data_IF_481437871738
#
_entry.id   IF_481437871738
#
_cell.length_a   1.000
_cell.length_b   1.000
_cell.length_c   1.000
_cell.angle_alpha   90.00
_cell.angle_beta   90.00
_cell.angle_gamma   90.00
#
_symmetry.space_group_name_H-M   'P 1'
#
loop_
_entity.id
_entity.type
_entity.pdbx_description
1 polymer ?
#
# COMPACT_ATOMS: atom_id res chain seq x y z
N UNK A 1 33.53 9.62 15.81
CA UNK A 1 31.81 9.09 15.41
C UNK A 1 31.64 8.39 14.52
N UNK A 2 31.23 6.67 14.51
CA UNK A 2 31.29 6.01 13.33
C UNK A 2 29.48 5.57 13.57
N UNK A 3 29.48 5.08 12.01
CA UNK A 3 27.96 3.96 12.12
C UNK A 3 28.54 3.05 12.63
N UNK A 4 27.60 1.89 13.27
CA UNK A 4 27.84 0.69 13.65
C UNK A 4 27.63 -0.04 12.23
N UNK A 5 28.95 -0.92 11.26
CA UNK A 5 28.36 -1.35 10.40
C UNK A 5 27.41 -2.47 9.50
N UNK A 6 26.79 -3.25 10.83
CA UNK A 6 25.03 -3.62 10.80
C UNK A 6 24.26 -3.14 10.37
N UNK A 7 24.28 -1.59 10.66
CA UNK A 7 23.73 -0.97 10.58
C UNK A 7 23.21 -0.12 9.43
N UNK A 8 22.05 -0.61 8.89
CA UNK A 8 21.38 -0.55 7.22
C UNK A 8 20.93 1.28 6.75
N UNK A 9 22.08 2.06 6.16
CA UNK A 9 22.19 3.39 6.35
C UNK A 9 21.89 3.35 4.55
N UNK A 10 21.31 4.61 4.35
CA UNK A 10 21.31 5.10 3.08
C UNK A 10 20.77 6.13 2.79
N UNK A 11 20.69 6.64 1.91
CA UNK A 11 20.46 8.14 1.24
C UNK A 11 19.78 8.18 0.02
N UNK A 12 18.62 8.84 -0.34
CA UNK A 12 17.88 8.26 -1.22
C UNK A 12 16.83 9.75 -1.80
N UNK A 13 18.10 10.45 -2.53
CA UNK A 13 17.33 11.71 -3.15
C UNK A 13 16.18 12.06 -3.76
N UNK A 14 15.14 12.46 -3.74
CA UNK A 14 14.30 13.29 -4.62
C UNK A 14 14.61 13.42 -5.55
N UNK A 15 15.37 14.03 -5.83
CA UNK A 15 16.37 14.71 -7.38
C UNK A 15 17.99 14.79 -7.38
N UNK A 16 18.41 14.98 -8.22
CA UNK A 16 19.77 15.07 -8.44
C UNK A 16 20.28 16.44 -8.28
N UNK A 17 19.43 17.61 -7.70
CA UNK A 17 19.67 18.78 -7.17
C UNK A 17 19.82 18.77 -6.09
N UNK A 18 19.70 17.18 -5.02
CA UNK A 18 20.13 17.30 -3.24
C UNK A 18 22.08 16.51 -3.81
N UNK A 19 21.91 16.24 -4.33
CA UNK A 19 23.34 15.40 -4.43
C UNK A 19 24.36 16.31 -5.02
N UNK A 20 23.76 17.43 -5.64
CA UNK A 20 24.69 18.91 -6.30
C UNK A 20 25.17 19.60 -5.17
N UNK A 21 24.12 20.01 -4.13
CA UNK A 21 23.91 20.92 -3.08
C UNK A 21 24.80 19.95 -2.41
N UNK A 22 24.70 18.94 -2.12
CA UNK A 22 25.12 18.50 -1.02
C UNK A 22 27.13 18.21 -1.07
N UNK A 23 27.34 17.39 -2.45
CA UNK A 23 28.80 17.72 -3.25
C UNK A 23 29.51 19.19 -3.15
N UNK A 24 28.44 20.12 -3.60
CA UNK A 24 29.21 21.51 -3.65
C UNK A 24 29.61 22.32 -1.58
N UNK A 25 28.96 21.71 -1.21
CA UNK A 25 28.80 21.93 0.33
C UNK A 25 30.13 20.93 1.00
N UNK A 26 30.44 20.12 0.08
CA UNK A 26 31.56 19.58 0.88
C UNK A 26 31.13 18.48 1.94
N UNK A 27 29.89 18.29 2.00
CA UNK A 27 29.40 17.10 3.25
C UNK A 27 29.38 15.73 2.95
N UNK A 28 29.69 15.20 1.19
CA UNK A 28 29.44 14.02 1.08
C UNK A 28 29.94 12.97 1.43
N UNK A 29 31.41 14.05 1.61
CA UNK A 29 32.32 13.18 2.02
C UNK A 29 32.40 12.33 3.61
N UNK A 30 31.77 13.58 4.20
CA UNK A 30 31.51 13.19 5.49
C UNK A 30 29.80 12.08 5.51
N UNK A 31 28.84 12.13 4.90
CA UNK A 31 27.87 11.21 4.78
C UNK A 31 28.25 9.87 4.22
N UNK A 32 29.41 9.47 3.47
CA UNK A 32 29.97 8.62 3.06
C UNK A 32 30.48 8.08 4.03
N UNK A 33 31.18 8.41 4.87
CA UNK A 33 31.72 7.91 5.90
C UNK A 33 31.08 7.45 6.82
N UNK A 34 29.73 8.04 6.88
CA UNK A 34 28.72 7.30 7.92
C UNK A 34 27.96 6.02 7.38
N UNK A 35 28.22 5.49 5.86
CA UNK A 35 27.41 4.88 5.72
C UNK A 35 26.05 5.20 4.48
N UNK A 36 25.94 6.77 4.28
CA UNK A 36 24.84 7.70 3.92
C UNK A 36 25.25 7.99 2.29
N UNK A 37 25.79 6.23 1.79
CA UNK A 37 25.76 6.87 0.23
C UNK A 37 24.57 7.08 -0.99
N UNK A 38 24.55 7.95 -1.41
CA UNK A 38 23.32 8.12 -2.52
C UNK A 38 23.16 6.50 -3.24
N UNK A 39 22.10 5.94 -2.86
CA UNK A 39 21.98 4.48 -3.12
C UNK A 39 20.84 4.59 -4.38
N UNK A 40 19.92 5.50 -4.56
CA UNK A 40 19.43 5.74 -5.93
C UNK A 40 18.47 6.89 -5.66
N UNK A 41 17.95 7.47 -6.80
CA UNK A 41 16.80 8.44 -6.67
C UNK A 41 15.54 7.97 -6.94
N UNK A 42 14.51 8.49 -5.89
CA UNK A 42 13.06 7.51 -5.56
C UNK A 42 12.64 7.59 -4.42
N UNK A 43 11.79 6.54 -4.55
CA UNK A 43 11.04 6.41 -3.49
C UNK A 43 12.03 5.29 -2.36
N UNK A 44 12.33 4.67 -2.93
CA UNK A 44 13.32 3.44 -2.19
C UNK A 44 12.64 2.70 -0.82
N UNK A 45 13.13 3.12 0.60
CA UNK A 45 12.64 2.82 1.96
C UNK A 45 11.26 3.54 2.05
N UNK A 46 10.95 4.76 1.64
CA UNK A 46 9.90 5.44 1.81
C UNK A 46 8.26 4.61 1.70
N UNK A 47 8.63 3.91 0.39
CA UNK A 47 7.23 2.97 0.11
C UNK A 47 7.73 1.83 0.43
N UNK A 48 8.62 1.06 1.78
CA UNK A 48 8.91 -0.07 1.75
C UNK A 48 9.54 -0.91 1.00
N UNK A 49 10.68 -0.28 -0.11
CA UNK A 49 11.45 -0.67 -1.24
C UNK A 49 12.88 -0.63 0.00
N UNK A 50 12.87 -1.11 1.02
CA UNK A 50 14.04 -1.34 1.98
C UNK A 50 15.30 -2.30 1.41
N UNK A 51 14.68 -3.27 0.88
CA UNK A 51 15.65 -3.91 0.46
C UNK A 51 16.10 -4.71 1.56
N UNK A 52 17.13 -5.98 1.70
CA UNK A 52 17.25 -6.94 2.52
C UNK A 52 18.04 -6.07 3.54
N UNK A 53 17.68 -6.72 4.87
CA UNK A 53 19.25 -6.72 5.95
C UNK A 53 20.04 -7.69 5.47
N UNK A 54 21.58 -7.93 6.71
CA UNK A 54 22.11 -9.01 6.48
C UNK A 54 21.56 -9.94 7.29
N UNK A 55 21.68 -11.20 6.89
CA UNK A 55 21.18 -12.56 7.04
C UNK A 55 21.79 -12.82 8.14
N UNK A 56 22.63 -12.14 8.96
CA UNK A 56 23.32 -12.36 10.17
C UNK A 56 21.56 -11.43 11.43
N UNK A 57 21.85 -10.38 11.10
CA UNK A 57 21.41 -9.31 11.63
C UNK A 57 19.65 -9.46 11.48
N UNK A 58 18.83 -10.20 10.19
CA UNK A 58 17.67 -10.50 10.02
C UNK A 58 17.40 -11.80 11.15
N UNK A 59 18.07 -12.71 10.79
CA UNK A 59 18.50 -14.26 11.79
C UNK A 59 18.47 -13.93 13.13
N UNK A 60 18.82 -13.01 13.85
CA UNK A 60 19.14 -12.55 15.13
C UNK A 60 17.90 -12.00 15.60
N UNK A 61 17.30 -11.12 15.02
CA UNK A 61 16.11 -10.41 14.85
C UNK A 61 14.92 -12.16 15.29
N UNK A 62 14.70 -12.17 14.18
CA UNK A 62 13.56 -14.01 14.38
C UNK A 62 14.06 -14.91 15.38
N UNK A 63 15.11 -15.21 15.74
CA UNK A 63 15.49 -16.12 17.17
C UNK A 63 15.58 -15.45 17.58
N UNK A 64 15.61 -14.17 18.26
CA UNK A 64 15.54 -13.96 19.56
C UNK A 64 14.28 -13.01 19.83
N UNK A 65 13.12 -12.78 18.82
CA UNK A 65 12.58 -12.05 18.62
C UNK A 65 12.51 -11.07 19.31
N UNK A 66 13.32 -9.72 18.46
CA UNK A 66 13.61 -9.17 19.03
C UNK A 66 12.75 -7.42 18.47
N UNK A 67 12.33 -6.70 19.32
CA UNK A 67 11.36 -5.39 18.82
C UNK A 67 12.76 -4.36 17.96
N UNK A 68 13.14 -4.60 16.61
CA UNK A 68 14.10 -3.92 16.03
C UNK A 68 13.15 -2.63 15.54
N UNK A 69 14.42 -1.65 15.41
CA UNK A 69 13.85 -0.15 15.25
C UNK A 69 13.98 0.45 13.39
N UNK A 70 13.47 0.63 13.27
CA UNK A 70 14.01 1.62 11.59
C UNK A 70 13.87 3.21 11.89
N UNK A 71 14.62 3.78 11.77
CA UNK A 71 14.00 5.57 12.06
C UNK A 71 14.64 5.47 10.77
N UNK A 72 13.91 6.69 10.14
CA UNK A 72 13.18 7.43 8.86
C UNK A 72 13.10 8.53 8.52
N UNK A 73 13.04 9.49 7.74
CA UNK A 73 12.97 10.67 7.14
C UNK A 73 11.84 10.80 6.24
N UNK A 74 11.03 9.58 6.29
CA UNK A 74 9.42 9.25 5.49
C UNK A 74 8.59 10.54 6.05
N UNK A 75 7.27 10.08 5.58
CA UNK A 75 5.89 10.68 6.35
C UNK A 75 5.21 9.52 6.50
N UNK A 76 5.37 7.91 6.70
CA UNK A 76 4.58 6.57 7.23
C UNK A 76 5.12 6.27 7.84
N UNK A 77 5.44 5.20 8.95
CA UNK A 77 5.59 4.11 9.52
C UNK A 77 4.61 3.37 9.58
N UNK A 78 3.58 2.94 9.35
CA UNK A 78 2.80 1.67 9.29
C UNK A 78 3.65 0.53 10.10
N UNK A 79 3.10 -0.60 10.74
CA UNK A 79 3.53 -1.87 11.04
C UNK A 79 3.84 -2.47 9.05
N UNK A 80 4.90 -3.31 9.08
CA UNK A 80 4.92 -3.81 8.05
C UNK A 80 5.47 -3.34 7.06
N UNK A 81 5.08 -2.09 6.97
CA UNK A 81 5.46 -0.66 5.34
C UNK A 81 7.29 -0.70 5.40
N UNK A 82 7.81 -0.75 6.42
CA UNK A 82 9.05 -0.03 6.10
C UNK A 82 10.31 -1.06 5.52
N UNK A 83 10.60 -2.37 6.69
CA UNK A 83 11.02 -3.46 6.81
C UNK A 83 10.44 -4.74 7.27
N UNK A 84 10.14 -6.15 6.81
CA UNK A 84 9.60 -7.24 7.41
C UNK A 84 9.82 -7.26 8.88
N UNK A 85 11.60 -6.75 9.23
CA UNK A 85 12.38 -7.21 10.28
C UNK A 85 12.04 -6.23 11.29
N UNK A 86 11.86 -5.08 10.76
CA UNK A 86 11.25 -3.66 11.80
C UNK A 86 9.88 -3.76 12.63
N UNK A 87 9.79 -4.05 14.02
CA UNK A 87 8.39 -3.81 14.45
C UNK A 87 7.89 -2.34 15.56
N UNK A 88 9.16 -1.88 15.45
CA UNK A 88 8.93 -0.40 15.64
C UNK A 88 9.40 0.38 14.17
N UNK A 89 8.95 1.92 13.82
CA UNK A 89 9.09 2.72 12.75
C UNK A 89 9.12 3.93 13.85
N UNK A 90 10.15 5.13 13.07
CA UNK A 90 9.84 6.21 13.71
C UNK A 90 9.94 7.53 12.38
N UNK A 91 9.33 8.06 12.27
CA UNK A 91 9.58 9.04 11.65
C UNK A 91 10.55 10.52 12.64
N UNK A 92 11.37 10.65 11.62
CA UNK A 92 11.95 11.62 12.12
C UNK A 92 12.57 12.67 11.20
N UNK A 93 13.52 13.45 11.84
CA UNK A 93 14.37 14.64 10.39
C UNK A 93 15.84 13.94 9.90
N UNK A 94 15.77 14.19 8.73
CA UNK A 94 17.51 13.50 8.27
C UNK A 94 18.85 14.00 9.20
N UNK A 95 18.62 14.84 10.18
CA UNK A 95 19.66 14.93 11.33
C UNK A 95 19.74 14.05 12.44
N UNK A 96 18.22 13.36 12.50
CA UNK A 96 18.12 12.79 13.75
C UNK A 96 18.55 11.12 13.00
N UNK A 97 18.11 10.53 11.88
CA UNK A 97 18.27 9.58 11.53
C UNK A 97 19.91 9.40 11.36
N UNK A 98 20.81 10.48 11.34
CA UNK A 98 22.04 10.22 11.13
C UNK A 98 22.53 10.50 12.63
N UNK A 99 22.00 10.66 13.81
CA UNK A 99 22.07 10.74 15.50
C UNK A 99 21.86 9.25 16.00
N UNK A 100 20.40 9.25 15.41
CA UNK A 100 19.76 7.41 15.44
C UNK A 100 21.28 6.32 15.45
N UNK A 101 21.19 6.71 14.04
CA UNK A 101 22.58 5.49 12.88
C UNK A 101 23.90 5.71 13.84
N UNK A 102 24.03 6.61 14.28
CA UNK A 102 25.84 6.57 15.27
C UNK A 102 25.17 5.94 16.80
N UNK A 103 24.24 6.26 17.06
CA UNK A 103 23.73 5.80 18.49
C UNK A 103 23.51 4.23 18.88
N UNK A 104 23.03 3.39 17.21
CA UNK A 104 22.76 2.52 16.81
C UNK A 104 21.57 2.00 17.83
N UNK A 105 20.78 3.02 18.53
CA UNK A 105 19.80 2.25 19.31
C UNK A 105 18.86 3.49 19.68
N UNK A 106 17.66 3.38 20.07
CA UNK A 106 15.99 4.53 20.07
C UNK A 106 15.89 4.80 20.95
N UNK A 107 16.48 4.22 22.29
CA UNK A 107 16.05 4.42 23.99
C UNK A 107 17.05 4.78 24.45
N UNK A 108 17.89 5.91 23.77
CA UNK A 108 18.65 6.88 23.97
C UNK A 108 18.71 8.16 24.71
N UNK A 109 18.98 8.73 26.00
CA UNK A 109 18.44 9.59 26.57
C UNK A 109 19.76 10.98 25.57
N UNK A 110 19.35 11.80 24.65
CA UNK A 110 20.47 12.61 24.11
C UNK A 110 20.46 13.71 25.01
N UNK A 111 20.34 14.19 26.33
CA UNK A 111 20.66 15.22 27.26
C UNK A 111 21.83 14.66 27.99
N UNK A 112 21.81 13.32 28.37
CA UNK A 112 22.98 12.99 29.36
C UNK A 112 23.48 11.54 28.88
N UNK A 113 22.91 11.10 27.67
CA UNK A 113 24.29 10.08 27.21
C UNK A 113 24.93 10.84 25.73
N UNK A 114 26.03 9.81 25.75
CA UNK A 114 26.94 10.51 25.00
C UNK A 114 26.60 9.67 23.54
N UNK A 115 26.84 10.45 22.12
CA UNK A 115 26.52 9.21 21.65
C UNK A 115 27.74 8.54 20.92
N UNK A 116 28.83 8.76 21.78
CA UNK A 116 30.75 8.00 21.24
C UNK A 116 31.11 9.24 21.86
N UNK A 117 32.66 8.32 21.73
CA UNK A 117 33.63 8.87 22.03
C UNK A 117 34.74 9.47 20.85
N UNK A 118 35.63 10.42 21.53
CA UNK A 118 37.08 11.28 21.02
C UNK A 118 37.64 10.06 20.79
N UNK A 119 38.67 10.13 19.74
CA UNK A 119 39.78 9.57 19.69
C UNK A 119 40.69 9.43 21.14
N UNK A 120 40.24 10.78 21.90
CA UNK A 120 41.26 11.02 23.02
C UNK A 120 40.71 10.29 24.39
N UNK A 121 39.32 9.63 24.30
CA UNK A 121 37.93 8.91 25.29
C UNK A 121 37.34 9.78 25.92
N UNK A 122 36.91 11.21 25.43
CA UNK A 122 36.11 12.50 25.69
C UNK A 122 34.65 11.88 25.12
N UNK A 123 34.02 12.09 25.72
CA UNK A 123 32.61 11.67 25.52
C UNK A 123 32.28 12.53 24.75
N UNK A 124 31.34 12.71 23.62
CA UNK A 124 30.89 13.08 22.68
C UNK A 124 29.47 13.67 22.51
N UNK A 125 28.46 14.37 23.05
CA UNK A 125 27.13 14.89 23.09
C UNK A 125 26.42 15.17 21.99
N UNK A 126 25.09 15.05 21.55
CA UNK A 126 24.40 15.29 20.45
C UNK A 126 24.61 17.01 20.21
N UNK A 127 24.33 17.85 21.38
CA UNK A 127 24.12 19.66 21.92
C UNK A 127 25.70 20.01 21.06
N UNK A 128 26.67 18.98 21.09
CA UNK A 128 27.96 19.75 20.29
C UNK A 128 27.85 19.51 19.46
N UNK A 129 27.73 18.73 17.90
CA UNK A 129 27.54 18.17 16.55
C UNK A 129 26.20 18.97 16.65
N UNK A 130 25.23 19.53 16.97
CA UNK A 130 24.19 19.60 16.50
C UNK A 130 24.20 20.77 15.85
N UNK A 131 24.27 21.04 14.14
CA UNK A 131 23.90 22.49 13.51
C UNK A 131 23.31 23.53 13.89
N UNK A 132 23.66 24.35 14.39
CA UNK A 132 22.61 25.65 14.58
C UNK A 132 21.78 26.22 13.74
N UNK A 133 20.66 26.72 13.51
CA UNK A 133 19.75 27.10 12.01
C UNK A 133 20.64 28.18 11.41
N UNK A 134 21.73 29.11 11.99
CA UNK A 134 22.36 30.16 11.72
C UNK A 134 23.39 29.61 10.67
N UNK A 135 23.74 28.00 11.02
CA UNK A 135 24.84 27.55 10.23
C UNK A 135 24.20 26.68 9.32
N UNK A 136 23.23 26.15 9.08
CA UNK A 136 22.36 25.76 8.46
C UNK A 136 21.92 26.77 6.73
N UNK A 137 21.57 27.59 7.35
CA UNK A 137 20.67 28.58 6.40
C UNK A 137 22.20 29.42 5.78
N UNK A 138 22.92 29.50 6.70
CA UNK A 138 24.54 29.71 5.85
C UNK A 138 24.95 29.18 4.56
N UNK A 139 24.94 28.04 5.20
CA UNK A 139 25.16 26.86 3.87
C UNK A 139 24.35 27.14 2.43
N UNK A 140 23.04 27.26 2.47
CA UNK A 140 22.07 26.72 2.46
C UNK A 140 21.79 28.17 1.32
N UNK A 141 22.04 29.11 1.34
CA UNK A 141 21.83 30.52 0.64
C UNK A 141 23.62 30.65 -0.15
N UNK A 142 24.47 30.23 0.08
CA UNK A 142 25.76 29.75 -0.72
C UNK A 142 25.53 28.67 -1.35
N UNK A 143 24.93 27.64 -1.12
CA UNK A 143 25.00 26.44 -2.29
C UNK A 143 23.90 25.50 -2.67
N UNK A 144 22.66 26.47 -2.63
CA UNK A 144 21.29 26.31 -3.16
C UNK A 144 20.97 27.72 -3.88
N UNK A 145 21.85 27.68 -5.45
CA UNK A 145 21.20 28.25 -6.29
C UNK A 145 20.58 27.84 -7.67
N UNK A 146 19.97 29.01 -8.06
CA UNK A 146 19.32 28.83 -9.23
C UNK A 146 19.96 28.21 -10.69
N UNK A 147 20.80 28.33 -10.70
CA UNK A 147 21.80 27.34 -11.96
C UNK A 147 21.96 26.08 -11.53
N UNK A 148 21.86 25.50 -10.42
CA UNK A 148 21.45 23.89 -10.31
C UNK A 148 20.19 23.44 -10.64
N UNK A 149 19.26 23.88 -10.63
CA UNK A 149 18.10 24.17 -11.27
C UNK A 149 18.05 23.43 -12.44
N UNK A 150 18.42 24.66 -13.22
CA UNK A 150 18.33 24.58 -15.07
C UNK A 150 19.33 23.45 -15.59
N UNK A 151 20.47 23.11 -14.55
CA UNK A 151 21.09 22.36 -15.25
C UNK A 151 20.15 21.07 -15.00
N UNK A 152 20.37 20.65 -13.94
CA UNK A 152 19.40 19.63 -13.21
C UNK A 152 17.76 19.10 -14.59
N UNK A 153 17.00 19.94 -14.64
CA UNK A 153 16.07 20.34 -15.27
C UNK A 153 15.99 19.74 -16.92
N UNK A 154 17.21 20.62 -17.06
CA UNK A 154 17.61 20.82 -18.94
C UNK A 154 17.66 19.22 -19.34
N UNK A 155 18.09 18.34 -18.11
CA UNK A 155 18.59 17.04 -18.96
C UNK A 155 17.64 15.60 -18.79
N UNK A 156 16.04 16.37 -18.14
CA UNK A 156 15.45 15.57 -17.10
C UNK A 156 14.57 14.52 -18.48
N UNK A 157 14.32 15.32 -19.30
CA UNK A 157 13.35 14.55 -20.57
C UNK A 157 14.43 13.60 -21.25
N UNK A 158 15.86 13.82 -21.52
CA UNK A 158 17.10 12.90 -21.80
C UNK A 158 17.09 11.71 -21.22
N UNK A 159 16.80 11.48 -20.69
CA UNK A 159 16.94 10.24 -18.97
C UNK A 159 18.28 9.47 -19.18
N UNK A 160 18.63 8.37 -19.03
CA UNK A 160 19.68 7.64 -19.32
C UNK A 160 20.44 7.40 -20.45
N UNK A 161 20.98 6.81 -20.81
CA UNK A 161 21.46 6.03 -22.11
C UNK A 161 20.54 4.68 -21.99
N UNK A 162 20.72 4.05 -20.84
CA UNK A 162 19.84 2.85 -20.61
C UNK A 162 17.91 3.29 -20.95
N UNK A 163 17.88 4.57 -20.88
CA UNK A 163 16.54 4.82 -21.15
C UNK A 163 16.24 4.97 -22.76
N UNK A 164 17.43 5.94 -23.43
CA UNK A 164 17.10 6.46 -24.94
C UNK A 164 17.57 4.94 -25.52
N UNK A 165 18.33 3.69 -24.83
CA UNK A 165 18.13 2.77 -25.59
C UNK A 165 16.80 1.70 -25.53
N UNK A 166 15.70 2.22 -25.04
CA UNK A 166 14.76 1.14 -25.37
C UNK A 166 13.90 1.41 -26.44
N UNK A 167 13.83 0.22 -26.94
CA UNK A 167 12.93 0.11 -28.33
C UNK A 167 11.47 0.20 -27.71
N UNK A 168 10.90 0.98 -28.87
CA UNK A 168 9.08 1.21 -28.45
C UNK A 168 8.45 0.78 -29.71
N UNK A 169 7.20 -0.14 -29.48
CA UNK A 169 6.12 0.13 -31.04
C UNK A 169 5.66 1.14 -31.00
N UNK A 170 5.36 1.69 -32.11
CA UNK A 170 4.96 2.48 -33.23
C UNK A 170 3.62 2.73 -32.87
N UNK A 171 2.76 2.03 -32.95
CA UNK A 171 1.06 1.22 -33.07
C UNK A 171 1.05 2.02 -31.64
N UNK A 172 -0.58 2.84 -31.79
CA UNK A 172 -1.52 3.36 -31.27
C UNK A 172 -2.06 2.40 -29.92
N UNK A 173 -1.85 0.79 -30.52
CA UNK A 173 -3.01 -0.02 -29.80
C UNK A 173 -1.93 -0.61 -28.96
N UNK A 174 -1.61 -1.29 -27.69
CA UNK A 174 -0.64 -1.51 -27.44
C UNK A 174 -0.52 -3.50 -27.40
N UNK A 175 0.80 -3.79 -28.14
CA UNK A 175 0.54 -5.04 -28.53
C UNK A 175 0.96 -5.87 -27.12
N UNK A 176 -0.61 -6.67 -26.59
CA UNK A 176 -0.42 -7.41 -25.62
C UNK A 176 0.57 -8.98 -25.86
N UNK A 177 1.79 -8.92 -24.78
CA UNK A 177 2.31 -10.39 -24.74
C UNK A 177 1.94 -11.28 -23.70
N UNK A 178 1.13 -12.37 -24.18
CA UNK A 178 0.54 -13.25 -23.46
C UNK A 178 1.56 -14.23 -22.76
N UNK A 179 3.06 -13.69 -22.67
CA UNK A 179 4.02 -14.38 -22.07
C UNK A 179 4.40 -13.62 -21.05
N UNK A 180 4.18 -12.27 -20.89
CA UNK A 180 4.27 -11.29 -20.20
C UNK A 180 3.89 -11.31 -18.96
N UNK A 181 4.91 -11.21 -17.59
CA UNK A 181 4.27 -11.47 -16.13
C UNK A 181 4.35 -10.32 -15.82
N UNK A 182 4.44 -8.64 -16.58
CA UNK A 182 4.16 -8.05 -15.72
C UNK A 182 3.32 -7.06 -16.41
N UNK A 183 3.22 -7.13 -17.91
CA UNK A 183 1.83 -6.06 -18.10
C UNK A 183 0.54 -7.30 -18.94
N UNK A 184 0.07 -7.57 -18.38
CA UNK A 184 -1.34 -8.00 -19.42
C UNK A 184 -2.31 -7.37 -19.53
N UNK A 185 -3.23 -7.81 -20.54
CA UNK A 185 -4.55 -7.02 -20.78
C UNK A 185 -5.42 -7.60 -19.43
N UNK A 186 -5.82 -6.57 -18.80
CA UNK A 186 -7.19 -6.63 -17.41
C UNK A 186 -8.52 -6.94 -18.01
N UNK A 187 -9.08 -7.64 -17.25
CA UNK A 187 -10.66 -7.80 -17.95
C UNK A 187 -11.51 -7.22 -17.59
N UNK A 188 -11.36 -5.78 -16.71
CA UNK A 188 -12.64 -4.92 -16.70
C UNK A 188 -13.81 -4.52 -17.55
N UNK A 189 -13.43 -4.96 -18.41
CA UNK A 189 -14.13 -4.55 -20.11
C UNK A 189 -14.73 -5.79 -20.89
N UNK A 190 -14.35 -6.68 -19.63
CA UNK A 190 -15.03 -8.13 -20.69
C UNK A 190 -16.44 -8.49 -20.60
N UNK A 191 -16.93 -8.30 -21.60
CA UNK A 191 -18.31 -8.82 -21.82
C UNK A 191 -18.93 -7.26 -21.98
N UNK A 192 -18.69 -6.61 -21.73
CA UNK A 192 -18.93 -4.93 -21.21
C UNK A 192 -19.96 -4.57 -22.89
N UNK A 193 -21.00 -3.73 -22.72
CA UNK A 193 -22.15 -3.67 -23.68
C UNK A 193 -22.21 -2.01 -23.68
N UNK A 194 -23.25 -1.70 -24.93
CA UNK A 194 -23.13 -0.13 -25.32
C UNK A 194 -24.06 0.17 -23.95
N UNK A 195 -25.54 -0.72 -23.85
CA UNK A 195 -26.13 -0.35 -23.23
C UNK A 195 -26.25 -0.35 -21.50
N UNK A 196 -26.54 0.29 -20.53
CA UNK A 196 -26.29 0.28 -19.49
C UNK A 196 -26.72 -1.21 -18.25
N UNK A 197 -25.55 -1.95 -17.68
CA UNK A 197 -25.91 -3.41 -17.09
C UNK A 197 -27.20 -3.03 -16.01
N UNK A 198 -28.31 -3.84 -15.58
CA UNK A 198 -29.26 -3.40 -15.00
C UNK A 198 -28.54 -4.26 -13.77
N UNK A 199 -27.82 -3.63 -12.65
CA UNK A 199 -27.42 -3.52 -11.46
C UNK A 199 -28.63 -3.64 -10.37
N UNK A 200 -28.56 -5.16 -10.07
CA UNK A 200 -29.66 -5.71 -9.24
C UNK A 200 -29.25 -5.29 -8.08
N UNK A 201 -30.10 -5.91 -6.74
CA UNK A 201 -29.64 -6.23 -5.46
C UNK A 201 -28.52 -7.00 -5.78
N UNK A 202 -27.92 -7.00 -4.67
CA UNK A 202 -26.96 -8.16 -3.91
C UNK A 202 -27.73 -8.64 -2.97
N UNK A 203 -28.24 -10.01 -3.19
CA UNK A 203 -28.46 -11.09 -2.86
C UNK A 203 -27.90 -12.32 -2.07
N UNK A 204 -27.93 -12.49 -0.89
CA UNK A 204 -27.12 -13.43 -0.68
C UNK A 204 -26.25 -13.73 -0.43
N UNK A 205 -25.35 -12.67 -0.24
CA UNK A 205 -23.55 -12.90 -0.34
C UNK A 205 -22.77 -13.09 1.24
N UNK A 206 -22.04 -13.79 0.95
CA UNK A 206 -21.00 -14.44 1.97
C UNK A 206 -20.30 -13.03 2.01
N UNK A 207 -19.51 -12.91 3.87
CA UNK A 207 -18.67 -12.01 4.14
C UNK A 207 -17.30 -12.65 3.81
N UNK A 208 -16.41 -12.15 2.78
CA UNK A 208 -14.91 -12.83 2.61
C UNK A 208 -14.31 -12.18 3.49
N UNK A 209 -14.31 -11.18 4.38
CA UNK A 209 -13.43 -10.67 5.33
C UNK A 209 -14.15 -9.72 6.53
N UNK A 210 -13.88 -10.04 7.80
CA UNK A 210 -14.65 -9.27 8.79
C UNK A 210 -13.61 -8.91 9.20
N UNK A 211 -13.26 -7.35 9.32
CA UNK A 211 -12.16 -6.51 9.94
C UNK A 211 -11.96 -5.64 10.98
N UNK A 212 -11.22 -5.15 11.72
CA UNK A 212 -10.99 -4.14 12.34
C UNK A 212 -11.28 -2.67 11.99
N UNK A 213 -10.43 -2.14 13.12
CA UNK A 213 -10.17 -0.65 12.76
C UNK A 213 -9.14 -0.55 12.01
N UNK A 214 -8.67 1.17 11.10
CA UNK A 214 -7.45 1.54 10.57
C UNK A 214 -6.80 0.43 9.60
N UNK A 215 -8.16 -0.46 8.36
CA UNK A 215 -7.13 -0.80 7.72
C UNK A 215 -6.44 -0.45 6.49
N UNK A 216 -5.57 0.14 6.37
CA UNK A 216 -4.63 0.42 5.27
C UNK A 216 -5.30 0.00 4.00
N UNK A 217 -4.76 0.78 2.92
CA UNK A 217 -4.84 0.55 1.33
C UNK A 217 -3.58 -0.76 1.66
N UNK A 218 -2.10 -0.70 2.42
CA UNK A 218 -0.89 -1.40 2.59
C UNK A 218 -1.70 -2.83 2.55
N UNK A 219 -2.43 -3.17 3.36
CA UNK A 219 -3.32 -4.38 4.22
C UNK A 219 -3.99 -4.58 3.32
N UNK A 220 -5.03 -3.94 2.34
CA UNK A 220 -6.08 -4.09 1.41
C UNK A 220 -4.99 -4.84 -0.66
N UNK A 221 -4.19 -3.78 -0.33
CA UNK A 221 -3.42 -4.12 -1.37
C UNK A 221 -1.52 -3.88 -1.31
N UNK A 222 -0.80 -4.73 -0.70
CA UNK A 222 0.42 -4.69 -0.25
C UNK A 222 1.17 -4.23 -1.54
N UNK A 223 2.68 -3.35 -1.40
CA UNK A 223 3.36 -2.76 -2.76
C UNK A 223 4.49 -3.72 -2.59
N UNK A 224 5.05 -4.31 -1.30
CA UNK A 224 6.58 -4.93 -0.86
C UNK A 224 6.83 -5.65 -1.71
N UNK A 225 7.54 -6.73 -0.86
CA UNK A 225 7.72 -8.48 -1.13
C UNK A 225 6.62 -9.31 -1.00
N UNK A 226 7.16 -9.93 -2.25
CA UNK A 226 5.81 -11.26 -2.20
C UNK A 226 6.33 -12.63 -2.03
N UNK A 227 5.37 -12.65 -0.69
CA UNK A 227 6.00 -13.99 0.24
C UNK A 227 5.78 -15.05 -0.57
N UNK A 228 6.83 -15.81 -0.22
CA UNK A 228 7.37 -17.30 -0.68
C UNK A 228 5.88 -18.41 -0.83
N UNK A 229 5.18 -18.13 0.32
CA UNK A 229 3.67 -19.39 0.62
C UNK A 229 2.52 -18.51 -0.12
N UNK A 230 2.66 -17.24 -0.65
CA UNK A 230 1.64 -16.77 -1.07
C UNK A 230 0.79 -17.10 -2.56
N UNK A 231 -0.47 -17.11 -2.57
CA UNK A 231 -1.02 -16.93 -3.95
C UNK A 231 -0.15 -16.67 -5.33
N UNK A 232 0.28 -15.61 -4.57
CA UNK A 232 0.79 -14.35 -6.17
C UNK A 232 2.54 -15.32 -6.46
N UNK A 233 2.79 -15.88 -5.23
CA UNK A 233 4.52 -16.81 -5.72
C UNK A 233 3.64 -18.09 -6.41
N UNK A 234 3.19 -18.43 -6.13
CA UNK A 234 2.37 -20.30 -6.65
C UNK A 234 1.97 -20.05 -7.98
N UNK A 235 1.65 -18.58 -8.29
CA UNK A 235 1.35 -17.79 -9.82
C UNK A 235 2.12 -17.99 -10.64
N UNK A 236 3.58 -16.82 -10.09
CA UNK A 236 4.65 -16.76 -10.67
C UNK A 236 5.58 -18.34 -10.43
N UNK A 237 5.54 -18.91 -10.26
CA UNK A 237 6.34 -20.16 -9.93
C UNK A 237 5.94 -20.97 -11.13
N UNK A 238 4.37 -20.91 -10.85
CA UNK A 238 3.93 -21.68 -12.55
C UNK A 238 4.46 -21.25 -13.28
N UNK A 239 4.94 -19.94 -13.19
CA UNK A 239 5.04 -18.79 -15.13
C UNK A 239 6.69 -19.10 -15.03
N UNK A 240 7.22 -19.96 -14.03
CA UNK A 240 8.83 -20.19 -14.53
C UNK A 240 9.59 -19.47 -13.66
N UNK A 241 9.27 -18.44 -12.92
CA UNK A 241 10.07 -17.57 -12.03
C UNK A 241 10.30 -17.95 -10.58
N UNK A 242 11.13 -17.36 -9.78
CA UNK A 242 11.91 -17.61 -8.79
C UNK A 242 12.02 -17.03 -8.14
N UNK A 243 11.93 -17.13 -6.20
CA UNK A 243 11.69 -15.79 -5.51
C UNK A 243 12.59 -14.71 -5.56
N UNK A 244 13.96 -14.97 -6.24
CA UNK A 244 14.79 -13.73 -6.67
C UNK A 244 13.79 -13.06 -7.89
N UNK A 245 13.06 -13.56 -8.43
CA UNK A 245 12.73 -12.67 -9.45
C UNK A 245 11.16 -12.52 -9.41
N UNK A 246 10.24 -12.87 -8.57
CA UNK A 246 9.33 -12.23 -7.90
C UNK A 246 9.46 -10.65 -8.34
N UNK A 247 10.07 -9.73 -8.00
CA UNK A 247 9.73 -8.31 -7.53
C UNK A 247 9.09 -8.52 -6.25
N UNK A 248 8.73 -6.51 -6.65
CA UNK A 248 7.49 -6.49 -5.11
C UNK A 248 6.03 -6.19 -6.24
N UNK A 249 4.98 -6.61 -5.43
CA UNK A 249 3.28 -6.35 -6.06
C UNK A 249 3.33 -5.19 -6.38
N UNK A 250 4.44 -4.13 -5.97
CA UNK A 250 4.66 -2.80 -6.81
C UNK A 250 4.78 -2.58 -8.04
N UNK A 251 5.38 -3.31 -8.61
CA UNK A 251 6.21 -3.80 -10.00
C UNK A 251 5.15 -4.27 -10.80
N UNK A 252 4.47 -5.25 -10.27
CA UNK A 252 3.48 -6.44 -10.94
C UNK A 252 1.86 -5.81 -11.50
N UNK A 253 1.59 -4.20 -10.62
CA UNK A 253 0.58 -3.79 -10.74
C UNK A 253 0.19 -3.37 -12.63
N UNK A 254 0.83 -4.16 -13.47
CA UNK A 254 0.37 -4.12 -14.77
C UNK A 254 0.13 -5.38 -14.92
N UNK A 255 0.29 -6.64 -13.73
CA UNK A 255 -0.56 -7.49 -13.70
C UNK A 255 -1.44 -8.21 -13.09
N UNK A 256 -3.07 -8.18 -13.60
CA UNK A 256 -4.05 -8.40 -12.94
C UNK A 256 -4.07 -9.84 -12.00
N UNK A 257 -3.35 -10.89 -12.89
CA UNK A 257 -3.72 -11.89 -12.10
C UNK A 257 -2.75 -11.72 -10.71
N UNK A 258 -1.44 -11.27 -10.89
CA UNK A 258 -0.38 -11.24 -9.53
C UNK A 258 -1.23 -10.40 -8.51
N UNK A 259 -1.91 -9.18 -9.31
CA UNK A 259 -2.36 -8.37 -7.75
C UNK A 259 -4.14 -9.02 -7.44
N UNK A 260 -4.84 -9.66 -8.33
CA UNK A 260 -5.94 -10.29 -7.67
C UNK A 260 -5.42 -11.44 -6.53
N UNK A 261 -4.41 -12.03 -6.90
CA UNK A 261 -3.71 -12.48 -5.78
C UNK A 261 -2.75 -12.07 -4.92
N UNK A 262 -2.74 -11.06 -4.77
CA UNK A 262 -1.83 -10.16 -3.84
C UNK A 262 -3.03 -9.60 -2.72
N UNK A 263 -3.82 -9.53 -3.47
CA UNK A 263 -5.34 -8.67 -2.41
C UNK A 263 -5.55 -9.35 -0.97
N UNK A 264 -5.21 -8.59 -0.03
CA UNK A 264 -5.39 -8.72 1.10
C UNK A 264 -4.49 -9.78 1.56
N UNK A 265 -3.49 -10.08 1.29
CA UNK A 265 -2.40 -10.74 0.89
C UNK A 265 -1.28 -10.20 2.07
N UNK A 266 -1.66 -9.01 2.78
CA UNK A 266 -0.63 -8.23 3.88
C UNK A 266 -0.41 -9.57 5.05
N UNK A 267 0.49 -9.97 5.59
CA UNK A 267 1.04 -11.42 6.53
C UNK A 267 0.31 -10.40 7.79
N UNK A 268 0.13 -9.52 8.05
CA UNK A 268 -0.28 -8.61 9.06
C UNK A 268 -1.92 -8.23 8.88
N UNK A 269 -2.31 -8.59 8.22
CA UNK A 269 -3.95 -8.83 7.92
C UNK A 269 -4.41 -9.53 9.32
N UNK A 270 -5.06 -8.82 9.79
CA UNK A 270 -6.15 -9.13 11.25
C UNK A 270 -7.84 -9.14 10.74
N UNK A 271 -8.34 -10.67 10.71
CA UNK A 271 -9.36 -11.05 9.99
C UNK A 271 -9.83 -12.20 11.33
N UNK A 272 -11.27 -11.34 11.77
CA UNK A 272 -12.09 -11.55 12.91
C UNK A 272 -12.75 -13.00 12.66
N UNK A 273 -12.73 -13.29 11.04
CA UNK A 273 -13.15 -15.16 10.99
C UNK A 273 -12.31 -16.41 11.26
N UNK A 274 -10.41 -15.47 11.49
CA UNK A 274 -9.81 -16.51 11.93
C UNK A 274 -8.94 -16.12 13.09
N UNK A 275 -8.24 -17.35 13.84
CA UNK A 275 -8.26 -16.84 14.94
C UNK A 275 -6.51 -16.11 15.16
N UNK A 276 -5.81 -16.57 13.65
CA UNK A 276 -4.23 -15.76 13.70
C UNK A 276 -4.70 -14.72 12.41
N UNK A 277 -3.42 -13.55 12.72
CA UNK A 277 -3.20 -12.71 12.24
C UNK A 277 -2.60 -13.11 10.87
N UNK A 278 -2.89 -12.92 9.47
CA UNK A 278 -2.03 -13.52 8.66
C UNK A 278 -3.30 -13.08 6.74
N UNK A 279 -2.97 -13.20 5.85
CA UNK A 279 -3.50 -13.28 4.47
C UNK A 279 -4.40 -14.42 4.36
N UNK A 280 -5.54 -14.90 5.38
CA UNK A 280 -6.49 -16.10 5.27
C UNK A 280 -7.99 -15.15 5.61
N UNK A 281 -8.43 -15.84 5.65
CA UNK A 281 -9.94 -16.12 5.85
C UNK A 281 -10.65 -17.75 5.83
N UNK A 282 -12.04 -17.87 6.08
CA UNK A 282 -12.48 -18.91 6.14
C UNK A 282 -13.51 -18.58 5.14
N UNK A 283 -13.38 -19.97 4.62
CA UNK A 283 -14.73 -20.38 3.00
C UNK A 283 -16.22 -20.65 3.73
N UNK A 284 -17.06 -19.37 4.33
CA UNK A 284 -17.88 -20.21 5.33
C UNK A 284 -18.62 -21.42 4.99
N UNK A 285 -19.08 -22.01 3.36
CA UNK A 285 -19.73 -23.08 3.42
C UNK A 285 -18.90 -24.57 3.83
N UNK A 286 -17.80 -24.85 3.79
CA UNK A 286 -16.82 -25.56 3.70
C UNK A 286 -16.11 -25.71 5.20
N UNK A 287 -16.31 -24.49 5.71
CA UNK A 287 -15.45 -24.20 6.90
C UNK A 287 -14.16 -23.95 6.97
N UNK A 288 -13.32 -24.44 5.89
CA UNK A 288 -11.97 -24.43 5.40
C UNK A 288 -11.30 -23.13 5.55
N UNK A 289 -10.29 -22.72 5.95
CA UNK A 289 -9.18 -22.02 6.48
C UNK A 289 -8.42 -21.81 4.79
N UNK A 290 -8.38 -20.44 4.24
CA UNK A 290 -7.79 -20.50 3.06
C UNK A 290 -7.00 -19.15 2.72
N UNK A 291 -6.30 -19.21 1.99
CA UNK A 291 -5.99 -17.59 1.95
C UNK A 291 -6.62 -16.99 0.67
N UNK A 292 -6.69 -15.59 1.45
CA UNK A 292 -8.18 -14.43 0.79
C UNK A 292 -8.42 -15.20 -0.52
N UNK A 293 -7.57 -15.27 -1.79
CA UNK A 293 -7.79 -15.59 -2.77
C UNK A 293 -8.28 -16.60 -3.35
N UNK A 294 -7.54 -17.68 -2.56
CA UNK A 294 -8.46 -18.98 -2.70
C UNK A 294 -9.06 -19.03 -2.49
N UNK A 295 -10.09 -18.47 -1.16
CA UNK A 295 -11.34 -18.27 -0.70
C UNK A 295 -12.30 -17.72 -2.11
N UNK A 296 -11.86 -16.64 -2.66
CA UNK A 296 -12.73 -15.79 -3.44
C UNK A 296 -12.69 -16.47 -4.86
N UNK A 297 -11.75 -17.33 -4.81
CA UNK A 297 -12.14 -17.94 -6.05
C UNK A 297 -13.35 -19.15 -6.24
N UNK A 298 -12.69 -20.10 -4.89
CA UNK A 298 -14.01 -21.17 -4.50
C UNK A 298 -16.06 -20.22 -4.50
N UNK A 299 -15.78 -19.16 -3.95
CA UNK A 299 -16.90 -18.52 -4.41
C UNK A 299 -17.09 -18.46 -5.80
N UNK A 300 -16.36 -17.61 -6.26
CA UNK A 300 -16.13 -17.29 -7.78
C UNK A 300 -16.87 -18.53 -8.72
N UNK A 301 -16.69 -19.96 -8.45
CA UNK A 301 -16.84 -20.70 -8.67
C UNK A 301 -18.52 -21.26 -8.75
N UNK A 302 -18.98 -20.89 -7.75
CA UNK A 302 -20.25 -21.27 -7.12
C UNK A 302 -21.06 -19.40 -7.61
N UNK A 303 -20.86 -18.65 -8.45
CA UNK A 303 -21.19 -17.35 -8.70
C UNK A 303 -21.82 -17.02 -7.10
N UNK A 304 -20.96 -16.84 -5.69
CA UNK A 304 -21.91 -16.58 -4.64
C UNK A 304 -21.02 -15.53 -4.71
N UNK A 305 -22.17 -13.72 -4.75
CA UNK A 305 -21.49 -12.79 -4.50
C UNK A 305 -20.94 -12.65 -2.61
N UNK A 306 -19.95 -11.53 -3.04
CA UNK A 306 -19.21 -11.06 -1.61
C UNK A 306 -19.42 -10.01 -1.48
N UNK A 307 -18.90 -9.45 -0.26
CA UNK A 307 -18.75 -8.36 1.05
C UNK A 307 -17.61 -8.49 1.67
N UNK A 308 -17.42 -7.47 1.84
CA UNK A 308 -16.71 -6.57 3.68
C UNK A 308 -17.25 -6.49 4.19
N UNK A 309 -16.89 -6.73 5.62
CA UNK A 309 -17.54 -5.97 6.59
C UNK A 309 -16.23 -5.31 7.67
N UNK A 310 -15.86 -4.15 7.88
CA UNK A 310 -15.19 -3.51 8.11
C UNK A 310 -15.46 -2.24 9.58
N UNK A 311 -14.19 -2.00 10.50
CA UNK A 311 -14.56 -0.77 11.10
C UNK A 311 -14.13 0.41 10.66
N UNK A 312 -13.63 1.24 11.87
CA UNK A 312 -13.19 2.69 11.47
C UNK A 312 -12.37 2.68 10.06
N UNK A 313 -12.16 4.19 10.08
CA UNK A 313 -10.95 4.60 8.77
C UNK A 313 -10.64 3.60 7.85
N UNK A 314 -11.31 3.00 6.99
CA UNK A 314 -11.00 1.93 6.04
C UNK A 314 -10.53 2.49 4.95
N UNK A 315 -8.85 1.80 4.54
CA UNK A 315 -8.44 2.45 2.77
C UNK A 315 -7.63 3.35 3.56
N UNK A 316 -7.29 3.38 4.71
CA UNK A 316 -6.18 4.88 5.20
C UNK A 316 -4.88 4.58 3.92
N UNK A 317 -4.18 5.72 4.10
CA UNK A 317 -3.04 5.96 3.92
C UNK A 317 -2.88 6.14 2.57
N UNK A 318 -2.26 5.17 1.40
CA UNK A 318 -1.85 5.44 -0.14
C UNK A 318 -3.08 5.36 -1.21
N UNK A 319 -3.04 6.42 -1.53
CA UNK A 319 -4.14 6.79 -3.15
C UNK A 319 -4.04 5.36 -3.92
N UNK A 320 -3.68 4.19 -3.63
CA UNK A 320 -3.57 2.86 -4.65
C UNK A 320 -4.89 2.56 -4.85
N UNK A 321 -5.40 2.37 -6.36
CA UNK A 321 -6.59 2.34 -7.04
C UNK A 321 -6.51 0.65 -6.83
N UNK A 322 -5.62 -0.42 -7.01
CA UNK A 322 -5.74 -1.61 -6.77
C UNK A 322 -6.04 -2.14 -5.63
N UNK A 323 -6.04 -1.20 -4.19
CA UNK A 323 -7.18 -1.48 -3.52
C UNK A 323 -8.84 -1.55 -3.57
N UNK A 324 -9.16 -1.03 -4.78
CA UNK A 324 -10.35 -1.47 -4.89
C UNK A 324 -10.52 -2.65 -6.31
N UNK A 325 -9.52 -2.06 -6.90
CA UNK A 325 -9.68 -2.84 -8.58
C UNK A 325 -9.31 -4.25 -7.97
N UNK A 326 -8.44 -4.86 -6.67
CA UNK A 326 -8.16 -6.15 -5.91
C UNK A 326 -9.97 -6.66 -5.61
N UNK A 327 -10.29 -6.09 -4.49
CA UNK A 327 -11.44 -6.81 -3.61
C UNK A 327 -12.74 -6.68 -5.39
N UNK A 328 -12.73 -6.00 -6.19
CA UNK A 328 -13.72 -5.95 -7.52
C UNK A 328 -13.44 -7.38 -8.24
N UNK A 329 -12.03 -7.76 -8.29
CA UNK A 329 -11.63 -9.09 -9.38
C UNK A 329 -11.66 -10.13 -7.95
N UNK A 330 -11.44 -10.06 -6.85
CA UNK A 330 -12.34 -11.17 -5.53
C UNK A 330 -13.75 -11.28 -5.95
N UNK A 331 -14.26 -10.41 -6.63
CA UNK A 331 -15.62 -10.53 -6.58
C UNK A 331 -16.92 -9.76 -5.17
N UNK A 332 -15.90 -8.89 -4.56
CA UNK A 332 -16.60 -7.97 -3.67
C UNK A 332 -17.43 -7.05 -4.49
N UNK A 333 -18.49 -7.16 -3.81
CA UNK A 333 -19.87 -6.01 -4.63
C UNK A 333 -19.94 -5.38 -3.93
N UNK A 334 -19.51 -4.91 -2.24
CA UNK A 334 -20.22 -4.05 -1.41
C UNK A 334 -19.48 -4.27 -0.15
N UNK A 335 -19.23 -2.85 0.66
CA UNK A 335 -18.01 -2.79 1.68
C UNK A 335 -19.26 -2.10 3.21
N UNK A 336 -19.37 -2.86 4.15
CA UNK A 336 -19.97 -2.05 5.18
C UNK A 336 -19.17 -1.77 6.06
N UNK A 337 -18.90 -0.67 6.46
CA UNK A 337 -17.63 0.13 7.21
C UNK A 337 -18.51 1.04 8.22
N UNK A 338 -17.65 1.39 9.32
CA UNK A 338 -18.43 2.39 10.36
C UNK A 338 -17.79 3.80 9.58
N UNK A 339 -16.69 3.72 9.03
CA UNK A 339 -16.02 4.80 7.92
C UNK A 339 -15.12 4.56 6.98
N UNK A 340 -14.93 5.63 6.12
CA UNK A 340 -14.13 5.57 4.61
C UNK A 340 -13.24 6.35 5.18
N UNK A 341 -12.04 6.02 4.89
CA UNK A 341 -10.85 7.16 4.36
C UNK A 341 -11.56 7.88 2.72
N UNK A 342 -11.35 9.20 2.54
CA UNK A 342 -11.82 9.52 1.14
C UNK A 342 -11.47 9.40 -0.44
N UNK A 343 -10.21 9.06 -0.30
CA UNK A 343 -9.41 8.68 -1.61
C UNK A 343 -9.76 6.92 -2.04
N UNK A 344 -9.80 6.42 -0.60
CA UNK A 344 -10.44 4.61 -1.23
C UNK A 344 -12.19 4.86 -1.49
N UNK A 345 -12.95 5.55 -0.83
CA UNK A 345 -14.23 5.17 -0.95
C UNK A 345 -14.34 5.68 -2.34
N UNK A 346 -13.30 7.19 -2.81
CA UNK A 346 -13.85 7.27 -3.85
C UNK A 346 -13.41 6.02 -5.12
N UNK A 347 -11.93 5.19 -5.07
CA UNK A 347 -11.74 4.29 -6.01
C UNK A 347 -12.91 2.97 -5.68
N UNK A 348 -13.27 2.77 -4.78
CA UNK A 348 -14.64 1.80 -4.59
C UNK A 348 -15.81 1.85 -5.43
N UNK A 349 -16.10 2.98 -5.37
CA UNK A 349 -17.14 3.59 -6.09
C UNK A 349 -16.95 3.86 -7.60
N UNK A 350 -15.79 4.50 -8.38
CA UNK A 350 -15.31 3.84 -9.27
C UNK A 350 -14.72 2.39 -10.22
N UNK A 351 -14.48 1.74 -9.09
CA UNK A 351 -14.86 0.61 -9.44
C UNK A 351 -16.10 -0.39 -9.69
N UNK A 352 -17.25 0.27 -9.46
CA UNK A 352 -18.72 0.08 -8.88
C UNK A 352 -18.64 -0.93 -7.70
N UNK A 353 -17.86 -1.12 -6.80
CA UNK A 353 -18.29 -1.55 -5.48
C UNK A 353 -19.01 -0.49 -4.70
N UNK A 354 -19.80 -1.19 -4.12
CA UNK A 354 -20.58 -0.20 -3.25
C UNK A 354 -20.32 -0.31 -1.70
N UNK A 355 -19.90 1.34 -1.21
CA UNK A 355 -19.70 1.33 -0.17
C UNK A 355 -20.87 1.58 0.69
N UNK A 356 -20.98 1.24 1.92
CA UNK A 356 -21.89 1.35 2.79
C UNK A 356 -21.45 1.77 3.91
N UNK A 357 -22.26 2.55 5.25
CA UNK A 357 -21.52 2.76 6.28
C UNK A 357 -22.84 2.56 7.31
N UNK A 358 -22.78 1.91 8.40
CA UNK A 358 -22.85 1.72 9.85
C UNK A 358 -23.39 3.56 9.99
N UNK A 359 -25.21 3.36 10.65
CA UNK A 359 -25.57 4.62 10.96
C UNK A 359 -24.40 4.99 12.56
N UNK A 360 -24.54 5.85 12.94
CA UNK A 360 -23.69 6.63 13.99
C UNK A 360 -24.36 5.70 15.72
N UNK A 361 -23.05 4.86 15.93
CA UNK A 361 -23.11 3.93 17.36
C UNK A 361 -23.35 2.77 16.85
N UNK A 362 -23.16 2.57 15.68
CA UNK A 362 -23.45 1.03 15.12
C UNK A 362 -21.86 0.46 14.24
N UNK A 363 -22.13 -0.42 14.44
CA UNK A 363 -20.75 -1.79 13.95
C UNK A 363 -21.31 -3.11 14.16
N UNK A 364 -20.71 -3.44 13.63
CA UNK A 364 -20.46 -5.20 13.38
C UNK A 364 -21.01 -6.19 14.78
N UNK A 365 -19.87 -5.52 16.02
CA UNK A 365 -20.35 -6.19 17.55
C UNK A 365 -21.60 -5.38 18.04
N UNK A 366 -22.09 -4.24 17.97
CA UNK A 366 -23.63 -4.00 18.07
C UNK A 366 -25.24 -4.66 17.91
N UNK A 367 -24.56 -4.14 16.24
CA UNK A 367 -25.49 -5.48 15.76
C UNK A 367 -25.36 -6.99 15.88
N UNK A 368 -24.37 -7.48 16.69
CA UNK A 368 -24.08 -8.83 16.72
C UNK A 368 -23.69 -9.93 15.79
N UNK A 369 -23.22 -9.12 14.69
CA UNK A 369 -22.97 -9.76 13.30
C UNK A 369 -21.67 -10.56 13.38
N UNK A 370 -21.89 -11.80 13.38
CA UNK A 370 -20.62 -12.56 13.22
C UNK A 370 -19.99 -12.87 11.96
N UNK A 371 -20.22 -12.57 10.55
CA UNK A 371 -19.79 -12.43 9.55
C UNK A 371 -20.26 -13.73 8.70
N UNK A 372 -20.59 -14.55 9.48
CA UNK A 372 -21.31 -16.14 8.94
C UNK A 372 -22.54 -16.14 8.29
N UNK A 373 -23.50 -15.09 8.70
CA UNK A 373 -24.11 -14.83 8.11
C UNK A 373 -24.29 -14.61 6.69
N UNK A 374 -25.55 -14.71 5.71
CA UNK A 374 -25.66 -14.12 4.18
C UNK A 374 -26.20 -12.83 4.66
N UNK A 375 -25.98 -11.56 3.41
CA UNK A 375 -26.18 -10.80 3.68
C UNK A 375 -26.97 -10.03 2.01
N UNK A 376 -28.23 -9.55 2.04
CA UNK A 376 -28.68 -9.06 1.24
C UNK A 376 -29.15 -7.62 0.96
N UNK A 377 -28.72 -6.76 -0.09
CA UNK A 377 -28.25 -5.78 0.18
C UNK A 377 -29.86 -4.88 -1.21
N UNK A 378 -30.48 -4.39 -1.00
CA UNK A 378 -31.61 -3.94 -2.01
C UNK A 378 -31.35 -2.21 -2.40
N UNK A 379 -30.61 -2.12 -3.63
CA UNK A 379 -30.37 -0.57 -4.01
C UNK A 379 -31.39 -0.30 -4.78
N UNK A 380 -32.20 0.83 -4.17
CA UNK A 380 -32.85 1.31 -5.11
C UNK A 380 -32.87 1.96 -6.39
N UNK A 381 -33.81 1.99 -7.75
CA UNK A 381 -33.29 1.89 -8.74
C UNK A 381 -33.15 3.56 -8.94
N UNK A 382 -34.01 4.30 -7.77
CA UNK A 382 -34.01 6.22 -8.03
C UNK A 382 -32.99 6.09 -6.80
N UNK A 383 -31.61 5.89 -6.34
CA UNK A 383 -31.44 6.02 -5.19
C UNK A 383 -30.52 7.68 -5.31
N UNK A 384 -30.46 8.66 -4.30
CA UNK A 384 -30.25 9.73 -3.80
C UNK A 384 -29.08 9.19 -3.14
N UNK A 385 -27.89 10.53 -3.34
CA UNK A 385 -26.41 10.56 -2.44
C UNK A 385 -26.89 10.52 -0.81
N UNK A 386 -26.08 10.07 -0.25
CA UNK A 386 -26.49 9.61 1.22
C UNK A 386 -27.57 9.08 1.76
N UNK A 387 -28.39 8.06 0.41
CA UNK A 387 -29.70 7.86 1.09
C UNK A 387 -29.32 6.38 2.16
N UNK A 388 -30.16 6.66 3.35
CA UNK A 388 -30.46 5.36 4.07
C UNK A 388 -31.03 3.59 3.16
N UNK A 389 -30.36 2.91 2.95
CA UNK A 389 -30.59 1.23 2.80
C UNK A 389 -30.93 0.42 4.01
N UNK A 390 -31.55 -0.59 3.85
CA UNK A 390 -31.63 -1.66 4.92
C UNK A 390 -31.27 -2.68 3.55
N UNK A 391 -30.06 -3.73 5.18
CA UNK A 391 -29.15 -4.82 4.98
C UNK A 391 -30.24 -5.75 5.78
N UNK A 392 -30.70 -7.01 4.83
CA UNK A 392 -31.30 -8.04 5.05
C UNK A 392 -30.18 -8.95 5.67
N UNK A 393 -30.28 -9.81 6.76
CA UNK A 393 -29.67 -11.09 7.36
C UNK A 393 -30.51 -12.18 7.39
N UNK A 394 -29.57 -13.22 6.76
CA UNK A 394 -30.33 -14.26 6.76
C UNK A 394 -30.75 -15.01 8.44
N UNK A 395 -30.13 -14.50 9.47
CA UNK A 395 -30.90 -14.85 11.03
C UNK A 395 -32.06 -13.71 10.83
N UNK A 396 -32.96 -13.31 9.80
CA UNK A 396 -34.15 -12.97 10.36
C UNK A 396 -34.24 -11.22 10.77
N UNK A 397 -32.91 -11.01 11.16
CA UNK A 397 -32.42 -9.67 11.26
C UNK A 397 -32.27 -8.51 9.86
N UNK A 398 -32.97 -7.22 10.34
CA UNK A 398 -32.28 -6.01 9.58
C UNK A 398 -31.63 -4.88 10.15
N UNK A 399 -30.79 -4.12 9.48
CA UNK A 399 -30.57 -3.12 10.06
C UNK A 399 -30.34 -1.63 8.90
N UNK A 400 -30.45 -0.61 8.84
CA UNK A 400 -30.08 0.44 8.18
C UNK A 400 -28.25 0.92 7.76
N UNK A 401 -27.82 1.05 7.15
CA UNK A 401 -26.71 1.61 6.50
C UNK A 401 -26.97 2.81 5.65
N UNK A 402 -25.88 4.20 5.68
CA UNK A 402 -25.67 5.27 4.57
C UNK A 402 -25.09 4.54 3.20
N UNK A 403 -25.95 4.55 2.38
CA UNK A 403 -25.40 4.64 0.73
C UNK A 403 -24.25 5.35 0.60
N UNK A 404 -22.90 5.24 0.33
CA UNK A 404 -21.70 6.23 0.53
C UNK A 404 -21.51 6.30 -0.90
N UNK A 405 -22.51 6.58 -1.77
CA UNK A 405 -22.82 7.47 -3.06
C UNK A 405 -23.09 9.05 -2.24
N UNK A 406 -21.44 9.72 -2.33
CA UNK A 406 -21.74 11.21 -1.82
C UNK A 406 -22.03 12.29 -3.05
N UNK A 407 -22.42 12.09 -4.32
CA UNK A 407 -22.56 12.78 -5.12
C UNK A 407 -23.42 11.75 -6.21
N UNK A 408 -24.15 12.83 -6.84
CA UNK A 408 -25.03 12.40 -7.98
C UNK A 408 -24.29 11.31 -9.30
N UNK A 409 -22.88 12.13 -9.44
CA UNK A 409 -21.73 11.59 -9.92
C UNK A 409 -20.89 10.29 -9.56
N UNK A 410 -21.01 10.05 -8.35
CA UNK A 410 -20.88 8.55 -7.71
C UNK A 410 -21.99 7.65 -8.19
N UNK A 411 -23.06 7.76 -8.48
CA UNK A 411 -24.54 7.09 -8.73
C UNK A 411 -24.58 6.74 -10.32
N UNK A 412 -24.02 7.96 -10.74
CA UNK A 412 -23.92 8.04 -12.26
C UNK A 412 -22.43 6.20 -12.92
N UNK A 413 -21.70 6.78 -11.97
CA UNK A 413 -20.25 5.51 -12.11
C UNK A 413 -20.87 4.66 -11.48
N UNK A 414 -21.39 4.34 -10.62
CA UNK A 414 -22.06 2.91 -9.57
C UNK A 414 -23.27 2.46 -11.06
N UNK A 415 -24.08 2.88 -11.57
CA UNK A 415 -24.81 2.67 -13.21
C UNK A 415 -24.21 2.03 -14.22
N UNK A 416 -22.75 2.53 -14.48
CA UNK A 416 -22.27 2.15 -15.64
C UNK A 416 -21.36 1.25 -15.12
N UNK A 417 -21.69 0.85 -13.93
CA UNK A 417 -20.38 -0.50 -13.30
C UNK A 417 -18.92 0.20 -13.08
N UNK A 418 -18.27 1.26 -12.85
CA UNK A 418 -17.59 1.94 -12.58
C UNK A 418 -17.39 3.09 -13.67
N UNK A 419 -16.03 4.01 -13.24
CA UNK A 419 -16.13 5.22 -14.22
C UNK A 419 -15.49 5.18 -15.67
N UNK A 420 -14.46 3.84 -15.51
CA UNK A 420 -13.83 3.84 -17.15
C UNK A 420 -15.01 2.94 -17.68
N UNK A 421 -15.79 2.13 -17.43
CA UNK A 421 -17.15 1.93 -17.94
C UNK A 421 -17.99 2.65 -18.63
N UNK A 422 -18.11 4.23 -17.87
CA UNK A 422 -18.91 5.52 -18.10
C UNK A 422 -17.73 6.14 -19.43
N UNK A 423 -16.51 6.38 -19.25
CA UNK A 423 -15.50 7.06 -20.12
C UNK A 423 -15.58 6.17 -21.15
N UNK A 424 -15.63 4.94 -21.58
CA UNK A 424 -15.43 4.18 -22.63
C UNK A 424 -16.78 4.83 -23.70
N UNK A 425 -17.87 4.24 -22.40
CA UNK A 425 -19.17 4.87 -23.46
C UNK A 425 -19.16 5.83 -23.54
N UNK A 426 -19.18 6.98 -22.56
CA UNK A 426 -19.18 8.33 -23.46
C UNK A 426 -18.33 8.45 -24.85
N UNK A 427 -17.08 7.88 -25.15
CA UNK A 427 -16.04 8.13 -26.04
C UNK A 427 -16.67 7.36 -27.09
N UNK A 428 -17.67 6.48 -27.35
CA UNK A 428 -18.03 5.57 -28.15
C UNK A 428 -19.37 6.24 -28.79
N UNK A 429 -19.95 7.28 -28.05
CA UNK A 429 -21.08 8.12 -28.37
C UNK A 429 -21.04 9.49 -29.32
N UNK A 430 -19.32 9.31 -28.96
CA UNK A 430 -18.94 11.39 -29.59
C UNK A 430 -18.21 10.51 -31.19
#
# INVERSE_FOLDING_TARGET
LSVAPYVKTSLSPGSGVVTYYLRESGVVSSLTKLGFDTVGFGCMTCIGNSGPLDDTVADTIEKNDLVCCGVLSGNRNFEGRIHPNTRANYLASPLLVIAYAIAGRVDIDFETEPLGKRANGEPVYLREIWPSREEIHRVETKHVIPAMFREVYARIENGSNSWQSLSAPSGQLYPWDLSSTYIKNPPFFQGMTKELPQLGSVKNAHVLLLLGDSVTTDHISPAGSIARNSPAARYLAKRGLTPRDFNSYGSRRGNDDVMARGTFANIRLVNKLVNQSGPRTVHIPSGEELDVFDAAERYAQTKTPLIAIVGKEYGCGSSRDWAAKGPFLLGIKAVIAESFERIHRSNLVGMGIIPLQFLPGQNAESLKLTGKETYTIDIPSDAKPLQNITVKVSTGQSFEVVLRFDTEVDILYYNHGGILNYMIRKMSDA
#
